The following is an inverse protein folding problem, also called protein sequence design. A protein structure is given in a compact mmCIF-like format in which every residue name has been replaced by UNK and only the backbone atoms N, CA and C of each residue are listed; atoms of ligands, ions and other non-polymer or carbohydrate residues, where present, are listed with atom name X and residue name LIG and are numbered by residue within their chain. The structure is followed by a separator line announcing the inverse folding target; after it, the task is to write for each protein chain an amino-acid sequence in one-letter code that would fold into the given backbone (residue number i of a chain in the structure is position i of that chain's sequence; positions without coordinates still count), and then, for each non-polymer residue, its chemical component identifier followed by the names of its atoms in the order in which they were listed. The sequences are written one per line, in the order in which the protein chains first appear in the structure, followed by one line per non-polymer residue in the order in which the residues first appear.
data_IF_548949853931
#
_entry.id   IF_548949853931
#
_cell.length_a   1.000
_cell.length_b   1.000
_cell.length_c   1.000
_cell.angle_alpha   90.00
_cell.angle_beta   90.00
_cell.angle_gamma   90.00
#
_symmetry.space_group_name_H-M   'P 1'
#
loop_
_entity.id
_entity.type
_entity.pdbx_description
1 polymer ?
#
# COMPACT_ATOMS: atom_id res chain seq x y z
N UNK A 1 50.07 -32.09 8.43
CA UNK A 1 49.28 -30.50 7.53
C UNK A 1 47.87 -30.19 8.61
N UNK A 2 47.94 -29.90 9.78
CA UNK A 2 46.90 -29.66 10.57
C UNK A 2 46.07 -28.57 10.43
N UNK A 3 45.13 -28.20 9.09
CA UNK A 3 44.60 -27.30 9.85
C UNK A 3 43.53 -27.12 10.56
N UNK A 4 43.48 -26.16 11.19
CA UNK A 4 42.91 -25.87 12.76
C UNK A 4 41.06 -25.72 12.42
N UNK A 5 40.57 -26.79 13.09
CA UNK A 5 38.99 -26.54 13.28
C UNK A 5 38.12 -25.23 13.31
N UNK A 6 39.13 -24.53 13.67
CA UNK A 6 38.54 -22.80 14.27
C UNK A 6 38.11 -22.09 13.27
N UNK A 7 39.35 -22.19 11.97
CA UNK A 7 38.78 -21.41 10.28
C UNK A 7 37.37 -22.18 9.87
N UNK A 8 37.05 -23.04 9.94
CA UNK A 8 35.62 -23.49 9.51
C UNK A 8 34.56 -23.38 10.14
N UNK A 9 34.93 -22.84 11.37
CA UNK A 9 33.73 -23.12 12.26
C UNK A 9 33.06 -20.71 11.95
N UNK A 10 34.07 -20.58 11.94
CA UNK A 10 34.12 -18.65 11.34
C UNK A 10 33.67 -18.91 10.13
N UNK A 11 33.93 -19.22 9.16
CA UNK A 11 33.31 -19.28 8.11
C UNK A 11 31.69 -19.64 8.06
N UNK A 12 31.72 -20.44 8.59
CA UNK A 12 30.36 -20.97 8.82
C UNK A 12 29.42 -19.84 9.59
N UNK A 13 29.64 -19.22 10.58
CA UNK A 13 29.02 -18.80 11.67
C UNK A 13 29.03 -17.10 10.32
N UNK A 14 30.03 -16.66 9.74
CA UNK A 14 29.53 -16.15 8.54
C UNK A 14 28.89 -15.84 7.61
N UNK A 15 28.45 -17.15 7.30
CA UNK A 15 27.48 -17.53 5.80
C UNK A 15 26.25 -17.60 6.16
N UNK A 16 26.34 -18.20 8.09
CA UNK A 16 25.22 -18.04 8.51
C UNK A 16 24.28 -16.37 8.68
N UNK A 17 25.01 -15.86 9.20
CA UNK A 17 24.95 -14.22 9.44
C UNK A 17 24.40 -13.48 8.07
N UNK A 18 24.62 -13.96 7.18
CA UNK A 18 24.75 -13.47 5.44
C UNK A 18 23.14 -14.08 5.19
N UNK A 19 22.72 -15.45 5.50
CA UNK A 19 21.74 -16.26 4.73
C UNK A 19 20.35 -15.61 6.00
N UNK A 20 20.64 -14.41 7.29
CA UNK A 20 19.57 -13.98 8.10
C UNK A 20 19.34 -12.62 7.44
N UNK A 21 19.93 -11.97 6.37
CA UNK A 21 19.54 -10.66 6.18
C UNK A 21 19.15 -10.97 4.45
N UNK A 22 18.57 -12.26 3.90
CA UNK A 22 18.33 -12.80 2.64
C UNK A 22 16.42 -12.57 2.63
N UNK A 23 15.97 -12.62 4.12
CA UNK A 23 14.73 -12.98 4.24
C UNK A 23 13.66 -11.53 4.64
N UNK A 24 14.15 -10.43 3.95
CA UNK A 24 13.64 -8.97 4.11
C UNK A 24 13.50 -8.19 2.96
N UNK A 25 12.47 -9.31 2.00
CA UNK A 25 11.96 -9.05 0.63
C UNK A 25 10.56 -7.71 1.51
N UNK A 26 11.29 -7.26 2.01
CA UNK A 26 10.16 -6.01 2.61
C UNK A 26 9.72 -5.11 1.53
N UNK A 27 8.74 -5.64 1.04
CA UNK A 27 7.59 -4.91 0.02
C UNK A 27 7.39 -3.86 0.59
N UNK A 28 7.36 -3.46 2.04
CA UNK A 28 7.05 -1.99 2.06
C UNK A 28 7.94 -0.96 2.36
N UNK A 29 7.85 0.51 1.72
CA UNK A 29 8.25 1.22 1.69
C UNK A 29 7.94 2.04 2.77
N UNK A 30 8.82 2.38 3.75
CA UNK A 30 8.49 3.29 5.17
C UNK A 30 9.68 4.46 5.05
N UNK A 31 9.40 5.73 4.84
CA UNK A 31 10.01 6.58 4.88
C UNK A 31 8.88 8.11 5.58
N UNK A 32 9.71 8.71 5.87
CA UNK A 32 9.19 10.26 6.38
C UNK A 32 9.37 11.54 5.23
N UNK A 33 8.93 12.01 5.15
CA UNK A 33 8.86 13.33 3.74
C UNK A 33 8.14 14.75 4.44
N UNK A 34 8.81 15.70 5.12
CA UNK A 34 8.31 16.92 5.67
C UNK A 34 7.80 16.07 7.02
N UNK A 35 6.51 16.60 7.39
CA UNK A 35 5.82 16.41 8.17
C UNK A 35 4.81 15.65 8.29
N UNK A 36 5.30 14.41 7.22
CA UNK A 36 4.47 13.25 7.05
C UNK A 36 5.37 12.02 6.99
N UNK A 37 5.28 11.07 7.90
CA UNK A 37 5.88 9.89 7.63
C UNK A 37 4.73 8.85 7.09
N UNK A 38 5.31 7.43 6.42
CA UNK A 38 4.44 6.75 5.51
C UNK A 38 4.87 5.38 5.62
N UNK A 39 3.94 4.44 5.48
CA UNK A 39 4.22 3.26 4.76
C UNK A 39 3.33 2.51 3.71
N UNK A 40 4.40 2.44 2.75
CA UNK A 40 3.57 2.31 1.18
C UNK A 40 3.77 0.72 0.96
N UNK A 41 2.92 -0.14 0.18
CA UNK A 41 3.21 -1.51 -0.81
C UNK A 41 2.85 -1.31 -1.70
N UNK A 42 3.73 -2.26 -2.73
CA UNK A 42 3.02 -2.31 -4.23
C UNK A 42 2.33 -3.27 -4.38
N UNK A 43 1.30 -2.90 -4.96
CA UNK A 43 0.09 -4.04 -5.98
C UNK A 43 0.66 -4.94 -6.63
N UNK A 44 -0.29 -6.66 -6.45
CA UNK A 44 0.25 -7.66 -6.88
C UNK A 44 -0.06 -7.49 -8.54
N UNK A 45 -1.12 -7.65 -8.81
CA UNK A 45 -1.37 -7.55 -10.54
C UNK A 45 -0.38 -6.48 -11.11
N UNK A 46 -0.76 -4.70 -10.63
CA UNK A 46 -0.15 -3.95 -11.32
C UNK A 46 1.23 -3.07 -9.90
N UNK A 47 2.71 -3.87 -10.36
CA UNK A 47 3.33 -3.20 -8.91
C UNK A 47 2.91 -1.42 -9.20
N UNK A 48 2.76 -0.96 -10.35
CA UNK A 48 2.77 0.72 -9.92
C UNK A 48 1.32 1.40 -9.55
N UNK A 49 0.42 -0.01 -8.93
CA UNK A 49 -0.46 0.62 -8.03
C UNK A 49 -0.08 0.47 -6.17
N UNK A 50 -0.34 1.45 -5.06
CA UNK A 50 0.43 1.83 -4.20
C UNK A 50 -0.60 1.44 -3.29
N UNK A 51 -0.75 1.03 -2.06
CA UNK A 51 -1.31 0.72 -1.13
C UNK A 51 -0.47 1.54 -0.33
N UNK A 52 -1.17 2.49 0.52
CA UNK A 52 -0.39 3.76 1.59
C UNK A 52 -1.05 4.09 2.80
N UNK A 53 -0.48 4.23 3.60
CA UNK A 53 -0.31 4.67 5.10
C UNK A 53 0.01 6.04 5.56
N UNK A 54 -0.77 6.88 5.64
CA UNK A 54 0.11 8.51 5.76
C UNK A 54 0.01 8.35 7.20
N UNK A 55 0.87 9.07 7.88
CA UNK A 55 1.03 9.96 9.04
C UNK A 55 1.22 11.11 9.31
N UNK A 56 0.28 12.37 9.93
CA UNK A 56 0.67 13.27 10.23
C UNK A 56 1.21 13.92 11.45
N UNK A 57 2.49 15.00 11.69
CA UNK A 57 2.33 15.35 13.07
C UNK A 57 1.39 16.77 13.26
N UNK A 58 0.82 16.79 12.48
CA UNK A 58 -0.40 18.01 12.53
C UNK A 58 -1.59 17.30 13.11
N UNK A 59 -1.94 16.25 13.28
CA UNK A 59 -2.49 15.46 14.10
C UNK A 59 -2.09 14.08 15.34
N UNK A 60 -0.93 15.47 15.57
CA UNK A 60 -0.11 14.17 16.47
C UNK A 60 0.43 12.91 16.27
N UNK A 61 0.49 12.43 15.28
CA UNK A 61 0.88 11.11 14.98
C UNK A 61 -0.55 9.86 15.15
N UNK A 62 -1.19 10.63 15.24
CA UNK A 62 -2.53 9.24 16.01
C UNK A 62 -3.49 9.54 14.81
N UNK A 63 -3.80 9.46 13.65
CA UNK A 63 -4.12 9.09 12.80
C UNK A 63 -3.87 8.87 11.82
N UNK A 64 -3.85 7.58 10.71
CA UNK A 64 -3.77 6.83 9.88
C UNK A 64 -4.85 7.29 8.89
N UNK A 65 -4.14 7.91 7.48
CA UNK A 65 -4.90 8.35 6.64
C UNK A 65 -4.91 6.81 5.57
N UNK A 66 -5.51 6.33 5.05
CA UNK A 66 -5.48 4.93 4.42
C UNK A 66 -5.69 5.53 2.67
N UNK A 67 -5.00 5.30 1.86
CA UNK A 67 -4.92 5.62 0.34
C UNK A 67 -4.69 4.72 -0.39
N UNK A 68 -5.18 4.35 -1.92
CA UNK A 68 -4.40 3.30 -2.79
C UNK A 68 -4.52 4.35 -4.26
N UNK A 69 -3.70 3.83 -5.08
CA UNK A 69 -4.08 3.95 -5.99
C UNK A 69 -4.07 3.17 -7.36
N UNK A 70 -4.81 3.40 -8.29
CA UNK A 70 -4.13 3.13 -9.26
C UNK A 70 -3.69 3.46 -10.84
N UNK A 71 -2.87 2.64 -11.22
CA UNK A 71 -1.99 3.48 -12.73
C UNK A 71 -3.05 2.98 -13.48
N UNK A 72 -3.94 3.80 -14.84
CA UNK A 72 -4.63 3.40 -15.95
C UNK A 72 -3.46 3.92 -17.30
N UNK A 73 -3.80 3.32 -18.24
CA UNK A 73 -3.61 3.51 -19.59
C UNK A 73 -3.96 4.08 -20.43
N UNK A 74 -5.55 4.32 -20.11
CA UNK A 74 -7.05 4.77 -20.75
C UNK A 74 -7.21 6.57 -20.30
N UNK A 75 -7.19 7.10 -21.54
CA UNK A 75 -6.77 8.88 -21.59
C UNK A 75 -8.25 9.78 -21.78
N UNK A 76 -9.02 9.50 -21.05
CA UNK A 76 -10.91 9.85 -21.59
C UNK A 76 -9.88 11.39 -21.42
N UNK A 77 -11.44 12.52 -22.41
CA UNK A 77 -11.05 13.31 -22.27
C UNK A 77 -11.56 14.52 -20.82
N UNK A 78 -12.32 13.77 -20.44
CA UNK A 78 -13.15 14.28 -19.16
C UNK A 78 -12.16 13.53 -18.06
N UNK A 79 -11.37 12.85 -17.73
CA UNK A 79 -10.83 12.13 -16.32
C UNK A 79 -10.35 13.35 -15.42
N UNK A 80 -10.71 14.43 -15.17
CA UNK A 80 -10.77 15.42 -14.61
C UNK A 80 -11.98 14.98 -13.60
N UNK A 81 -13.02 15.02 -14.02
CA UNK A 81 -14.46 15.04 -13.82
C UNK A 81 -14.46 14.04 -12.60
N UNK A 82 -13.47 13.08 -12.71
CA UNK A 82 -13.64 11.95 -11.39
C UNK A 82 -12.65 12.76 -10.33
N UNK A 83 -12.26 13.66 -10.29
CA UNK A 83 -11.43 14.90 -8.78
C UNK A 83 -12.45 14.99 -8.15
N UNK A 84 -11.91 14.55 -6.98
CA UNK A 84 -13.16 14.80 -5.76
C UNK A 84 -14.81 13.86 -5.61
N UNK A 85 -14.96 13.08 -6.90
CA UNK A 85 -16.04 12.32 -6.58
C UNK A 85 -16.23 11.06 -5.77
N UNK A 86 -16.76 10.79 -5.02
CA UNK A 86 -17.14 8.53 -4.68
C UNK A 86 -17.37 7.97 -5.59
N UNK A 87 -16.35 7.17 -6.05
CA UNK A 87 -16.75 6.50 -6.79
C UNK A 87 -16.74 4.86 -6.46
N UNK A 88 -17.47 4.10 -6.70
CA UNK A 88 -18.34 2.85 -6.18
C UNK A 88 -17.21 1.91 -6.25
N UNK A 89 -16.30 0.66 -5.67
CA UNK A 89 -15.65 -0.24 -5.23
C UNK A 89 -16.17 -1.38 -3.91
N UNK A 90 -15.17 -2.42 -4.74
CA UNK A 90 -15.64 -3.47 -3.93
C UNK A 90 -14.14 -3.29 -3.30
N UNK A 91 -14.03 -3.75 -1.79
CA UNK A 91 -13.22 -3.90 -1.01
C UNK A 91 -13.30 -5.38 -0.22
N UNK A 92 -12.54 -6.63 -0.68
CA UNK A 92 -12.59 -7.86 -0.44
C UNK A 92 -13.88 -8.25 -0.97
N UNK A 93 -14.63 -7.97 -1.94
CA UNK A 93 -15.62 -8.13 -2.24
C UNK A 93 -16.96 -7.61 -1.38
N UNK A 94 -17.16 -6.39 -0.31
CA UNK A 94 -17.80 -6.12 0.09
C UNK A 94 -17.87 -4.71 -0.80
N UNK A 95 -19.18 -3.91 -1.06
CA UNK A 95 -19.41 -2.69 -1.86
C UNK A 95 -19.07 -1.50 -0.97
N UNK A 96 -18.71 -0.41 -1.12
CA UNK A 96 -17.74 0.75 -0.61
C UNK A 96 -18.20 1.56 -1.57
N UNK A 97 -17.90 2.80 -1.20
CA UNK A 97 -16.82 4.11 -1.89
C UNK A 97 -15.81 4.23 -1.59
N UNK A 98 -14.87 5.00 -2.37
CA UNK A 98 -13.41 5.46 -2.26
C UNK A 98 -13.45 7.16 -2.90
N UNK A 99 -13.22 7.87 -2.58
CA UNK A 99 -13.07 9.28 -2.64
C UNK A 99 -12.04 9.66 -3.53
N UNK A 100 -12.24 10.17 -4.78
CA UNK A 100 -10.82 10.24 -5.56
C UNK A 100 -10.03 11.56 -4.92
N UNK A 101 -8.84 11.46 -4.76
CA UNK A 101 -8.02 12.53 -4.52
C UNK A 101 -7.09 13.36 -5.18
N UNK A 102 -6.37 12.89 -6.15
CA UNK A 102 -5.68 13.46 -7.01
C UNK A 102 -5.61 12.56 -8.31
N UNK A 103 -5.50 13.24 -9.36
CA UNK A 103 -5.18 12.74 -11.01
C UNK A 103 -4.07 13.03 -11.03
N UNK A 104 -2.79 12.89 -11.24
CA UNK A 104 -1.97 12.88 -11.45
C UNK A 104 -1.45 12.30 -12.98
N UNK A 105 -0.71 13.27 -14.30
CA UNK A 105 -0.32 12.93 -15.10
C UNK A 105 0.86 12.03 -15.16
N UNK A 106 0.73 10.62 -15.87
CA UNK A 106 2.04 10.42 -16.33
C UNK A 106 2.46 9.38 -17.24
N UNK A 107 3.58 9.33 -17.69
CA UNK A 107 4.06 9.09 -19.07
C UNK A 107 3.12 8.13 -19.99
N UNK A 108 2.16 7.07 -19.31
CA UNK A 108 1.28 6.26 -20.07
C UNK A 108 -0.01 5.74 -20.11
N UNK A 109 -0.52 7.26 -19.13
CA UNK A 109 -1.80 8.19 -18.99
C UNK A 109 -2.21 8.33 -17.56
N UNK A 110 -2.47 7.72 -16.22
CA UNK A 110 -2.60 8.76 -15.54
C UNK A 110 -3.11 7.92 -14.24
N UNK A 111 -2.26 8.38 -13.11
CA UNK A 111 -2.20 7.57 -11.75
C UNK A 111 -3.25 8.38 -10.86
N UNK A 112 -4.32 7.78 -10.74
CA UNK A 112 -5.76 8.12 -9.69
C UNK A 112 -5.41 7.85 -8.38
N UNK A 113 -5.14 8.52 -7.15
CA UNK A 113 -5.02 8.66 -5.97
C UNK A 113 -6.29 8.51 -5.03
N UNK A 114 -6.79 6.99 -4.99
CA UNK A 114 -8.34 7.13 -3.56
C UNK A 114 -7.73 7.20 -2.28
N UNK A 115 -9.06 7.87 -1.34
CA UNK A 115 -8.41 7.98 -0.26
C UNK A 115 -10.22 6.78 0.50
N UNK A 116 -9.89 6.02 1.44
CA UNK A 116 -10.49 5.53 2.25
C UNK A 116 -11.07 5.66 3.31
N UNK A 117 -10.73 7.10 3.82
CA UNK A 117 -10.64 7.70 4.94
C UNK A 117 -9.52 7.90 6.17
N UNK A 118 -9.73 8.61 7.02
CA UNK A 118 -8.52 8.59 8.05
C UNK A 118 -8.95 7.84 9.65
N UNK A 119 -8.48 7.26 10.11
CA UNK A 119 -8.96 6.51 11.07
C UNK A 119 -7.84 6.41 12.26
N UNK A 120 -8.01 6.29 13.97
CA UNK A 120 -7.21 6.21 14.74
C UNK A 120 -5.90 5.05 14.62
N UNK A 121 -4.99 5.25 15.17
CA UNK A 121 -3.95 4.37 14.31
C UNK A 121 -3.96 2.87 15.06
N UNK A 122 -4.22 3.18 16.26
CA UNK A 122 -3.94 1.46 17.59
C UNK A 122 -5.53 0.63 17.06
N UNK A 123 -6.55 1.29 17.01
CA UNK A 123 -7.95 0.65 16.97
C UNK A 123 -7.85 0.33 15.30
N UNK A 124 -7.58 1.08 14.16
CA UNK A 124 -7.46 0.85 13.07
C UNK A 124 -6.51 -0.01 12.44
N UNK A 125 -5.58 -0.44 12.99
CA UNK A 125 -4.75 -1.45 12.38
C UNK A 125 -4.94 -2.63 13.15
N UNK A 126 -5.29 -3.07 14.48
CA UNK A 126 -6.14 -4.45 14.81
C UNK A 126 -7.18 -4.18 14.18
N UNK A 127 -8.25 -3.44 13.63
CA UNK A 127 -9.14 -4.22 12.79
C UNK A 127 -9.01 -4.71 11.53
N UNK A 128 -7.88 -4.01 10.76
CA UNK A 128 -7.13 -4.20 9.49
C UNK A 128 -6.77 -5.69 9.88
N UNK A 129 -5.74 -6.11 10.96
CA UNK A 129 -5.30 -7.23 11.59
C UNK A 129 -6.81 -8.44 11.44
N UNK A 130 -7.56 -8.14 12.42
CA UNK A 130 -8.69 -8.92 13.01
C UNK A 130 -9.40 -9.58 11.44
N UNK A 131 -9.84 -8.23 10.58
CA UNK A 131 -10.70 -8.37 9.37
C UNK A 131 -9.83 -8.90 8.21
N UNK A 132 -8.76 -9.08 7.94
CA UNK A 132 -8.27 -9.14 7.05
C UNK A 132 -7.15 -10.36 7.08
N UNK A 133 -6.70 -10.42 8.54
CA UNK A 133 -5.89 -11.50 8.60
C UNK A 133 -5.73 -12.75 8.38
N UNK A 134 -7.64 -12.84 7.77
CA UNK A 134 -7.87 -14.29 7.68
C UNK A 134 -7.70 -13.91 5.68
N UNK A 135 -7.46 -13.40 5.01
CA UNK A 135 -7.39 -13.79 3.71
C UNK A 135 -5.83 -12.67 3.26
N UNK A 136 -5.07 -12.64 4.49
CA UNK A 136 -3.74 -12.20 4.22
C UNK A 136 -3.46 -10.78 2.75
N UNK A 137 -4.65 -10.71 2.43
CA UNK A 137 -4.21 -9.54 1.27
C UNK A 137 -5.50 -8.27 1.38
N UNK A 138 -5.23 -7.41 0.98
CA UNK A 138 -6.20 -6.19 0.70
C UNK A 138 -6.68 -6.18 -0.63
N UNK A 139 -7.77 -6.27 -1.29
CA UNK A 139 -8.18 -6.13 -2.81
C UNK A 139 -9.27 -5.32 -2.61
N UNK A 140 -9.36 -4.71 -4.13
CA UNK A 140 -10.04 -3.37 -4.65
C UNK A 140 -10.45 -4.07 -6.19
N UNK A 141 -11.66 -3.71 -6.13
CA UNK A 141 -12.09 -3.48 -7.32
C UNK A 141 -13.05 -2.72 -7.77
N UNK A 142 -12.50 -1.45 -8.55
CA UNK A 142 -13.45 -0.35 -8.98
C UNK A 142 -14.42 -0.89 -9.91
N UNK A 143 -15.70 -0.75 -9.35
CA UNK A 143 -16.78 -1.14 -10.50
C UNK A 143 -17.99 -0.19 -11.38
N UNK A 144 -18.63 -0.41 -11.75
CA UNK A 144 -19.50 0.19 -12.65
C UNK A 144 -20.47 1.09 -11.49
N UNK A 145 -20.83 1.95 -11.67
CA UNK A 145 -21.75 2.82 -10.98
C UNK A 145 -22.99 3.18 -12.00
N UNK A 146 -24.15 4.14 -11.51
CA UNK A 146 -25.48 4.49 -12.43
C UNK A 146 -24.21 5.87 -13.18
N UNK A 147 -23.75 6.52 -13.40
CA UNK A 147 -23.21 7.35 -14.09
C UNK A 147 -21.63 7.35 -14.25
N UNK A 148 -20.94 6.66 -13.47
CA UNK A 148 -19.98 5.86 -14.09
C UNK A 148 -19.46 4.50 -14.62
N UNK A 149 -18.74 4.20 -15.83
CA UNK A 149 -18.23 3.00 -16.26
C UNK A 149 -16.65 3.01 -16.26
N UNK A 150 -16.39 1.93 -15.89
CA UNK A 150 -14.79 1.69 -14.98
C UNK A 150 -14.19 1.54 -16.26
N UNK A 151 -14.32 0.98 -17.37
CA UNK A 151 -14.14 0.72 -18.47
C UNK A 151 -13.62 1.92 -19.74
N UNK A 152 -13.98 2.97 -18.87
CA UNK A 152 -13.68 4.31 -20.21
C UNK A 152 -12.58 4.91 -18.91
N UNK A 153 -12.47 4.46 -18.07
CA UNK A 153 -11.35 5.09 -17.03
C UNK A 153 -10.29 4.01 -16.19
N UNK A 154 -10.19 2.92 -17.02
CA UNK A 154 -9.64 1.94 -15.97
C UNK A 154 -9.41 0.66 -16.86
N UNK A 155 -8.03 0.41 -17.68
CA UNK A 155 -7.80 -0.66 -18.42
C UNK A 155 -7.77 -1.84 -17.21
N UNK A 156 -7.57 -2.14 -15.89
CA UNK A 156 -7.36 -3.01 -15.21
C UNK A 156 -7.57 -1.99 -13.68
N UNK A 157 -9.27 -2.42 -13.46
CA UNK A 157 -9.74 -1.73 -12.19
C UNK A 157 -9.70 -2.51 -10.90
N UNK A 158 -8.97 -3.80 -11.28
CA UNK A 158 -8.45 -4.23 -9.45
C UNK A 158 -6.82 -4.63 -9.46
N UNK A 159 -6.89 -5.07 -7.95
CA UNK A 159 -5.77 -5.06 -7.43
C UNK A 159 -5.67 -5.31 -6.31
N UNK A 160 -4.44 -6.24 -5.85
CA UNK A 160 -4.25 -6.62 -4.46
C UNK A 160 -3.12 -6.71 -3.40
N UNK A 161 -2.69 -6.52 -2.55
CA UNK A 161 -1.82 -6.08 -1.67
C UNK A 161 -1.86 -7.11 -0.75
N UNK A 162 -0.84 -7.97 -0.40
CA UNK A 162 -0.48 -8.60 0.84
C UNK A 162 -0.23 -7.72 1.87
N UNK A 163 -0.76 -8.22 2.95
CA UNK A 163 -0.95 -7.77 4.45
C UNK A 163 0.60 -7.99 5.44
N UNK A 164 1.17 -8.87 4.95
CA UNK A 164 2.42 -9.36 5.46
C UNK A 164 3.12 -7.96 5.96
N UNK A 165 3.59 -8.04 7.61
CA UNK A 165 4.28 -6.29 7.90
C UNK A 165 3.69 -5.48 8.08
N UNK A 166 2.44 -5.41 7.49
CA UNK A 166 1.35 -4.51 8.07
C UNK A 166 1.93 -3.79 9.59
N UNK A 167 1.48 -4.08 10.27
CA UNK A 167 1.34 -3.86 11.54
C UNK A 167 2.72 -3.35 11.88
N UNK A 168 3.94 -3.77 11.65
CA UNK A 168 5.23 -3.41 11.95
C UNK A 168 6.14 -2.40 11.07
N UNK A 169 5.21 -2.36 10.04
CA UNK A 169 5.07 -0.87 8.82
C UNK A 169 4.81 0.39 9.25
N UNK A 170 3.16 0.31 9.43
CA UNK A 170 3.25 1.58 10.48
C UNK A 170 3.34 1.63 11.78
N UNK A 171 3.79 0.69 13.03
CA UNK A 171 4.68 0.69 13.59
C UNK A 171 5.56 1.87 13.56
N UNK A 172 6.42 1.63 12.44
CA UNK A 172 8.04 2.18 11.99
C UNK A 172 7.51 3.38 11.29
N UNK A 173 6.76 3.75 10.35
CA UNK A 173 6.36 4.96 10.05
C UNK A 173 5.50 5.77 11.51
N UNK A 174 5.00 5.35 12.17
CA UNK A 174 4.68 6.25 13.28
C UNK A 174 5.74 6.64 14.09
N UNK A 175 6.81 5.99 14.47
CA UNK A 175 8.13 6.60 15.18
C UNK A 175 8.48 7.42 14.48
N UNK A 176 8.79 7.45 12.79
CA UNK A 176 9.39 8.30 12.16
C UNK A 176 8.52 9.85 12.37
N UNK A 177 7.22 9.64 12.40
CA UNK A 177 6.40 10.84 12.68
C UNK A 177 6.77 11.80 13.66
#
# INVERSE_FOLDING_TARGET
MHWKPFLILQIAAFFLNLLSNAYADEKWTIKKFKSVSYAIVSGEVQSEDKLGFFISNEDNCKKVWQTFSFLTFERPGDIKQLLHKHLPIKLNGNELTAKVEEILPHSRGYKIIFSLGEFPIGEYVQYLYDFYGVEKKFEIEIIDGIDFKVKKYFDIPINNWKLENLAPSITRATKLC
#
